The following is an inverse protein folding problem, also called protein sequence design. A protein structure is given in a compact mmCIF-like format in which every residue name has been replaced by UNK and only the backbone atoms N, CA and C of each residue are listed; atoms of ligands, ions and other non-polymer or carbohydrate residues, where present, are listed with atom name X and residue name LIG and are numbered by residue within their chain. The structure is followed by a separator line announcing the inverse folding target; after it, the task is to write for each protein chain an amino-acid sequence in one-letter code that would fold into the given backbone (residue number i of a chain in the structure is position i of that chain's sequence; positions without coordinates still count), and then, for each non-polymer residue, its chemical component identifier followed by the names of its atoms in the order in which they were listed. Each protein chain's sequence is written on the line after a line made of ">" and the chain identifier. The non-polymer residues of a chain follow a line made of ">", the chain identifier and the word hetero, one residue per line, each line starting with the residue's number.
data_IF_173809011248
#
_entry.id   IF_173809011248
#
_cell.length_a   1.000
_cell.length_b   1.000
_cell.length_c   1.000
_cell.angle_alpha   90.00
_cell.angle_beta   90.00
_cell.angle_gamma   90.00
#
_symmetry.space_group_name_H-M   'P 1'
#
loop_
_entity.id
_entity.type
_entity.pdbx_description
1 polymer ?
#
# COMPACT_ATOMS: atom_id res chain seq x y z
N UNK A 1 18.06 29.94 -0.13
CA UNK A 1 17.46 29.55 -0.90
C UNK A 1 17.78 28.41 -0.50
N UNK A 2 16.46 28.10 -0.48
CA UNK A 2 16.12 26.46 0.45
C UNK A 2 16.15 25.67 -1.32
N UNK A 3 17.18 25.00 -1.40
CA UNK A 3 17.53 23.96 -2.33
C UNK A 3 16.05 22.72 -1.79
N UNK A 4 15.04 23.16 -2.89
CA UNK A 4 13.71 21.60 -2.46
C UNK A 4 14.68 20.54 -3.03
N UNK A 5 14.78 19.41 -1.43
CA UNK A 5 14.88 18.36 -1.81
C UNK A 5 14.72 17.14 -2.51
N UNK A 6 14.32 16.75 -3.54
CA UNK A 6 14.25 15.91 -4.30
C UNK A 6 13.19 15.44 -3.68
N UNK A 7 11.69 15.18 -3.95
CA UNK A 7 10.25 14.92 -3.27
C UNK A 7 10.45 12.88 -3.91
N UNK A 8 11.62 12.74 -4.70
CA UNK A 8 11.42 11.79 -5.51
C UNK A 8 12.06 10.42 -4.57
N UNK A 9 11.95 9.35 -4.36
CA UNK A 9 12.51 8.27 -3.84
C UNK A 9 14.16 7.84 -4.78
N UNK A 10 15.07 7.75 -3.31
CA UNK A 10 16.10 6.76 -3.61
C UNK A 10 16.54 5.77 -4.28
N UNK A 11 15.14 5.24 -3.94
CA UNK A 11 14.94 3.16 -4.27
C UNK A 11 13.60 3.07 -4.60
N UNK A 12 13.54 2.50 -5.59
CA UNK A 12 11.79 2.08 -5.65
C UNK A 12 11.54 0.72 -4.89
N UNK A 13 10.95 0.17 -4.07
CA UNK A 13 10.44 -0.91 -3.39
C UNK A 13 9.79 -1.88 -4.57
N UNK A 14 10.40 -2.72 -4.97
CA UNK A 14 9.97 -4.02 -5.28
C UNK A 14 9.73 -5.12 -5.19
N UNK A 15 8.36 -5.70 -4.78
CA UNK A 15 8.25 -6.99 -4.49
C UNK A 15 8.43 -7.83 -5.93
N UNK A 16 8.94 -8.85 -5.64
CA UNK A 16 9.18 -10.48 -6.66
C UNK A 16 8.11 -11.45 -5.94
N UNK A 17 6.83 -11.53 -6.35
CA UNK A 17 6.06 -12.41 -6.26
C UNK A 17 6.34 -13.72 -6.26
N UNK A 18 6.92 -13.75 -7.54
CA UNK A 18 7.72 -15.49 -7.85
C UNK A 18 8.30 -15.95 -7.49
N UNK A 19 8.77 -15.21 -5.93
CA UNK A 19 9.53 -16.26 -5.17
C UNK A 19 8.66 -16.41 -3.94
N UNK A 20 7.70 -16.26 -3.64
CA UNK A 20 7.00 -17.13 -2.61
C UNK A 20 6.68 -18.43 -2.98
N UNK A 21 6.71 -19.32 -2.40
CA UNK A 21 6.42 -20.99 -2.45
C UNK A 21 5.44 -21.39 -2.85
N UNK A 22 4.29 -20.96 -1.79
CA UNK A 22 2.86 -21.29 -2.23
C UNK A 22 2.57 -20.97 -3.45
N UNK A 23 1.51 -21.54 -3.57
CA UNK A 23 0.59 -20.72 -4.76
C UNK A 23 -1.04 -20.33 -4.22
N UNK A 24 -1.56 -19.07 -4.48
CA UNK A 24 -2.98 -18.84 -3.26
C UNK A 24 -4.29 -19.76 -4.00
N UNK A 25 -4.64 -20.77 -3.42
CA UNK A 25 -5.33 -21.46 -3.94
C UNK A 25 -6.81 -21.50 -2.93
N UNK A 26 -6.23 -20.88 -1.69
CA UNK A 26 -7.48 -20.11 -0.75
C UNK A 26 -6.93 -18.98 -0.50
N UNK A 27 -7.85 -19.15 0.77
CA UNK A 27 -7.99 -17.75 1.52
C UNK A 27 -7.08 -18.45 2.79
N UNK A 28 -6.55 -19.61 3.06
CA UNK A 28 -6.08 -19.61 4.14
C UNK A 28 -4.31 -19.80 3.71
N UNK A 29 -4.08 -19.68 2.36
CA UNK A 29 -2.58 -19.42 1.82
C UNK A 29 -2.37 -18.05 1.97
N UNK A 30 -3.52 -17.47 1.36
CA UNK A 30 -3.44 -15.93 1.43
C UNK A 30 -3.37 -15.32 2.82
N UNK A 31 -3.76 -16.02 3.95
CA UNK A 31 -3.45 -15.54 5.24
C UNK A 31 -2.19 -16.18 5.50
N UNK A 32 -1.86 -17.26 5.09
CA UNK A 32 -0.49 -17.42 5.57
C UNK A 32 0.96 -16.46 5.06
N UNK A 33 0.66 -16.23 3.72
CA UNK A 33 1.19 -15.32 3.11
C UNK A 33 1.41 -13.81 3.70
N UNK A 34 0.10 -13.34 4.02
CA UNK A 34 -0.19 -12.12 4.83
C UNK A 34 0.95 -12.22 6.64
N UNK A 35 0.78 -13.07 6.91
CA UNK A 35 1.32 -13.20 8.38
C UNK A 35 2.77 -13.12 8.17
N UNK A 36 3.23 -14.06 6.95
CA UNK A 36 4.80 -13.86 6.55
C UNK A 36 5.13 -12.29 6.22
N UNK A 37 4.50 -11.88 5.51
CA UNK A 37 4.89 -10.30 5.09
C UNK A 37 4.84 -9.58 6.20
N UNK A 38 3.83 -9.41 6.77
CA UNK A 38 3.70 -8.65 8.46
C UNK A 38 4.88 -9.14 9.13
N UNK A 39 5.21 -10.20 9.28
CA UNK A 39 6.59 -10.63 10.42
C UNK A 39 7.83 -9.96 9.77
N UNK A 40 7.92 -9.97 8.59
CA UNK A 40 9.00 -9.58 7.84
C UNK A 40 8.47 -7.62 8.39
N UNK A 41 7.16 -6.66 7.57
CA UNK A 41 7.05 -5.44 8.00
C UNK A 41 7.94 -5.53 9.37
N UNK A 42 7.25 -6.37 10.34
CA UNK A 42 7.42 -5.76 11.90
C UNK A 42 8.69 -5.63 12.20
N UNK A 43 9.79 -6.66 11.43
CA UNK A 43 11.05 -6.87 11.44
C UNK A 43 11.98 -5.44 11.37
N UNK A 44 11.53 -5.24 10.06
CA UNK A 44 12.58 -3.86 9.78
C UNK A 44 11.72 -2.78 9.99
N UNK A 45 10.51 -2.57 10.91
CA UNK A 45 9.72 -1.68 11.75
C UNK A 45 10.34 -1.16 13.29
N UNK A 46 10.91 -2.65 13.64
CA UNK A 46 11.39 -2.87 15.05
C UNK A 46 12.69 -1.97 15.10
N UNK A 47 13.65 -2.34 13.97
CA UNK A 47 15.18 -1.68 13.66
C UNK A 47 15.07 -0.85 13.49
N UNK A 48 13.76 0.44 13.63
CA UNK A 48 13.91 1.83 13.52
C UNK A 48 13.80 2.18 15.37
N UNK A 49 13.39 1.31 15.79
CA UNK A 49 13.10 2.27 17.01
C UNK A 49 14.51 2.57 18.21
N UNK A 50 15.23 1.48 17.41
CA UNK A 50 16.56 2.13 18.43
C UNK A 50 17.39 3.33 17.55
N UNK A 51 17.00 4.12 16.92
CA UNK A 51 17.46 5.01 16.16
C UNK A 51 17.37 6.31 16.51
N UNK A 52 18.55 7.23 16.88
CA UNK A 52 18.36 8.25 17.41
C UNK A 52 18.08 9.48 16.58
N UNK A 53 18.52 10.89 16.22
CA UNK A 53 18.01 11.89 15.32
C UNK A 53 18.93 11.66 14.58
N UNK A 54 20.23 11.78 14.57
CA UNK A 54 21.62 11.48 13.56
C UNK A 54 21.25 10.19 12.62
N UNK A 55 21.06 9.03 13.76
CA UNK A 55 20.83 7.58 12.66
C UNK A 55 20.33 7.87 11.84
N UNK A 56 18.34 8.28 12.32
CA UNK A 56 17.48 9.12 11.38
C UNK A 56 17.90 9.74 10.11
N UNK A 57 18.57 10.77 10.27
CA UNK A 57 19.16 11.52 9.07
C UNK A 57 19.43 11.26 8.14
N UNK A 58 20.74 10.28 8.29
CA UNK A 58 21.56 9.60 7.76
C UNK A 58 20.60 8.63 7.16
N UNK A 59 20.11 7.61 7.92
CA UNK A 59 19.03 6.27 6.89
C UNK A 59 18.43 6.90 6.46
N UNK A 60 17.01 8.21 6.52
CA UNK A 60 16.63 8.76 5.71
C UNK A 60 17.09 9.77 4.39
N UNK A 61 18.05 10.27 4.55
CA UNK A 61 19.02 11.03 3.99
C UNK A 61 18.58 12.59 3.94
N UNK A 62 18.10 13.16 5.34
CA UNK A 62 17.43 14.05 5.12
C UNK A 62 18.53 15.07 6.09
N UNK A 63 18.46 16.09 5.65
CA UNK A 63 19.00 17.20 7.18
C UNK A 63 18.67 17.93 8.01
N UNK A 64 16.93 17.60 8.26
CA UNK A 64 16.08 17.97 9.06
C UNK A 64 14.91 17.03 9.04
N UNK A 65 14.48 16.55 10.10
CA UNK A 65 13.29 15.90 10.31
C UNK A 65 12.36 16.07 11.05
N UNK A 66 10.82 16.27 10.82
CA UNK A 66 9.72 16.07 11.96
C UNK A 66 10.05 15.04 12.64
N UNK A 67 10.59 14.79 14.00
CA UNK A 67 10.66 13.82 14.93
C UNK A 67 8.96 13.39 15.71
N UNK A 68 8.90 14.58 15.57
CA UNK A 68 7.23 14.22 16.48
C UNK A 68 6.30 13.42 15.51
N UNK A 69 6.52 13.43 13.96
CA UNK A 69 5.38 13.22 12.94
C UNK A 69 5.93 11.55 12.63
N UNK A 70 7.48 11.60 12.42
CA UNK A 70 8.09 10.28 12.16
C UNK A 70 7.86 9.31 13.60
N UNK A 71 7.75 9.69 15.26
CA UNK A 71 7.08 9.12 15.67
C UNK A 71 5.59 8.27 15.62
N UNK A 72 4.74 9.41 15.65
CA UNK A 72 3.35 9.38 14.81
C UNK A 72 3.03 8.18 14.24
N UNK A 73 3.69 8.36 12.80
CA UNK A 73 3.28 7.43 11.53
C UNK A 73 3.98 5.94 12.09
N UNK A 74 5.36 5.81 12.60
CA UNK A 74 5.52 4.72 13.48
C UNK A 74 5.07 3.68 13.96
N UNK A 75 3.38 4.83 15.38
CA UNK A 75 2.84 4.40 15.81
C UNK A 75 1.69 3.25 15.00
N UNK A 76 1.47 4.11 14.10
CA UNK A 76 0.09 4.00 13.45
C UNK A 76 0.85 2.87 12.78
N UNK A 77 1.74 2.64 12.10
CA UNK A 77 1.95 1.31 10.86
C UNK A 77 2.18 -0.18 12.11
N UNK A 78 2.48 -0.01 13.62
CA UNK A 78 2.74 -0.57 14.67
C UNK A 78 1.20 -1.28 14.98
N UNK A 79 0.37 -0.28 14.80
CA UNK A 79 -1.06 -0.32 15.42
C UNK A 79 -1.94 -1.44 14.16
N UNK A 80 -1.37 -0.83 12.97
CA UNK A 80 -2.25 -1.35 11.52
C UNK A 80 -1.40 -2.97 11.76
N UNK A 81 -0.58 -2.98 11.75
CA UNK A 81 0.48 -4.20 11.29
C UNK A 81 -0.45 -5.71 12.26
N UNK A 82 -0.23 -4.65 13.70
CA UNK A 82 -1.10 -5.96 14.74
C UNK A 82 -2.52 -6.28 14.30
N UNK A 83 -3.44 -5.56 14.09
CA UNK A 83 -4.79 -5.37 13.34
C UNK A 83 -4.29 -6.40 12.27
N UNK A 84 -3.98 -5.91 11.66
CA UNK A 84 -3.85 -6.70 10.08
C UNK A 84 -3.49 -8.09 10.21
N UNK A 85 -2.04 -8.63 11.52
CA UNK A 85 -1.67 -9.66 11.68
C UNK A 85 -2.75 -10.28 12.34
N UNK A 86 -3.47 -10.40 13.56
CA UNK A 86 -4.97 -10.93 13.97
C UNK A 86 -5.72 -11.15 12.97
N UNK A 87 -6.02 -10.36 11.94
CA UNK A 87 -7.41 -10.77 10.60
C UNK A 87 -6.79 -11.82 10.12
N UNK A 88 -5.58 -12.10 9.87
CA UNK A 88 -4.94 -12.91 8.75
C UNK A 88 -5.02 -14.65 10.10
N UNK A 89 -5.38 -14.75 11.01
CA UNK A 89 -5.63 -15.79 12.12
C UNK A 89 -6.80 -17.00 11.63
N UNK A 90 -7.22 -16.83 10.88
CA UNK A 90 -8.61 -17.48 11.14
C UNK A 90 -8.39 -18.73 10.64
N UNK A 91 -7.49 -19.36 9.89
CA UNK A 91 -7.31 -20.86 9.46
C UNK A 91 -5.68 -21.31 9.90
N UNK A 92 -5.70 -21.34 11.56
CA UNK A 92 -4.26 -21.67 12.06
C UNK A 92 -3.79 -23.16 11.79
N UNK A 93 -4.20 -24.10 11.80
CA UNK A 93 -3.84 -24.92 11.08
C UNK A 93 -3.00 -24.94 9.64
N UNK A 94 -3.47 -24.54 8.88
CA UNK A 94 -2.70 -23.39 7.71
C UNK A 94 -1.63 -22.76 7.35
N UNK A 95 -1.16 -22.17 9.02
CA UNK A 95 -0.63 -21.15 8.85
C UNK A 95 1.21 -21.30 8.83
N UNK A 96 1.38 -23.13 9.62
CA UNK A 96 2.95 -23.08 9.59
C UNK A 96 3.72 -22.75 8.35
N UNK A 97 4.68 -22.20 8.43
CA UNK A 97 5.40 -21.72 9.56
C UNK A 97 4.89 -20.85 10.18
N UNK A 98 4.73 -19.60 10.23
CA UNK A 98 3.80 -18.57 10.52
C UNK A 98 2.92 -18.27 11.95
N UNK A 99 2.66 -19.56 12.57
CA UNK A 99 1.29 -19.60 13.05
C UNK A 99 1.33 -18.63 14.31
N UNK A 100 2.43 -18.24 15.02
CA UNK A 100 2.63 -17.72 16.59
C UNK A 100 1.30 -16.94 16.99
N UNK A 101 0.84 -16.57 17.43
CA UNK A 101 -0.38 -15.97 18.06
C UNK A 101 0.07 -14.58 18.43
N UNK A 102 -0.41 -13.67 17.89
CA UNK A 102 -0.01 -11.86 18.34
C UNK A 102 -1.37 -11.36 18.63
N UNK A 103 -2.01 -11.14 19.32
CA UNK A 103 -3.01 -10.11 19.76
C UNK A 103 -2.92 -8.78 20.22
N UNK A 104 -2.13 -8.21 20.67
CA UNK A 104 -1.41 -7.07 21.30
C UNK A 104 -0.56 -6.39 20.53
N UNK A 105 0.54 -5.42 20.78
CA UNK A 105 1.78 -4.83 19.97
C UNK A 105 2.85 -5.23 20.61
N UNK A 106 2.56 -5.47 22.30
CA UNK A 106 3.82 -6.40 23.14
C UNK A 106 4.27 -7.54 22.01
N UNK A 107 3.44 -8.63 22.14
CA UNK A 107 3.46 -9.60 21.83
C UNK A 107 3.95 -9.81 20.10
N UNK A 108 3.42 -8.84 18.97
CA UNK A 108 3.72 -8.86 18.05
C UNK A 108 5.31 -8.02 17.82
N UNK A 109 5.44 -7.43 18.46
CA UNK A 109 6.69 -6.31 18.42
C UNK A 109 7.89 -7.60 19.28
N UNK A 110 7.83 -8.28 19.86
CA UNK A 110 8.40 -9.59 20.08
C UNK A 110 8.91 -10.66 19.50
N UNK A 111 7.67 -11.01 18.52
CA UNK A 111 7.50 -12.32 17.61
C UNK A 111 8.66 -11.34 16.10
N UNK A 112 7.88 -10.61 15.86
CA UNK A 112 8.42 -9.67 14.71
C UNK A 112 9.65 -9.73 14.76
N UNK A 113 10.28 -8.88 15.45
CA UNK A 113 11.44 -8.23 16.20
C UNK A 113 12.63 -9.07 15.97
N UNK A 114 12.53 -10.78 16.51
CA UNK A 114 13.16 -12.18 16.39
C UNK A 114 13.14 -12.49 15.15
N UNK A 115 12.23 -12.58 14.37
CA UNK A 115 11.82 -13.05 13.12
C UNK A 115 12.64 -13.14 11.73
N UNK A 116 13.15 -14.45 12.04
CA UNK A 116 14.36 -14.48 10.76
C UNK A 116 13.63 -15.85 10.06
N UNK A 117 14.21 -16.17 8.76
CA UNK A 117 13.57 -17.15 7.58
C UNK A 117 13.45 -18.17 8.24
N UNK A 118 12.40 -18.55 8.01
CA UNK A 118 11.35 -19.96 8.16
C UNK A 118 12.68 -20.97 7.68
N UNK A 119 13.28 -21.96 8.67
CA UNK A 119 13.96 -23.43 8.19
C UNK A 119 13.49 -23.83 6.87
N UNK A 120 14.28 -24.11 5.94
CA UNK A 120 14.16 -24.51 4.60
C UNK A 120 14.71 -23.42 3.50
N UNK A 121 14.74 -24.57 2.37
CA UNK A 121 15.54 -23.61 1.43
C UNK A 121 14.19 -22.82 0.81
N UNK A 122 12.72 -23.39 0.60
CA UNK A 122 11.70 -22.60 -0.20
C UNK A 122 11.38 -21.59 0.39
N UNK A 123 11.43 -20.69 1.53
CA UNK A 123 11.47 -19.65 2.16
C UNK A 123 12.48 -18.61 2.04
N UNK A 124 13.76 -19.07 2.00
CA UNK A 124 15.07 -18.09 2.04
C UNK A 124 14.77 -17.19 0.74
N UNK A 125 14.59 -17.67 -0.80
CA UNK A 125 14.49 -16.21 -1.88
C UNK A 125 13.50 -15.35 -1.30
N UNK A 126 12.30 -15.48 -0.90
CA UNK A 126 11.45 -15.20 -0.58
C UNK A 126 11.38 -13.99 0.57
N UNK A 127 12.23 -14.28 1.72
CA UNK A 127 12.32 -13.34 3.05
C UNK A 127 14.02 -12.33 2.35
N UNK A 128 14.45 -12.97 1.81
CA UNK A 128 15.48 -11.73 1.34
C UNK A 128 15.09 -11.06 0.54
N UNK A 129 14.00 -11.17 -0.33
CA UNK A 129 12.65 -9.82 -1.02
C UNK A 129 12.20 -9.23 -0.49
N UNK A 130 11.87 -9.97 0.40
CA UNK A 130 10.29 -9.35 1.18
C UNK A 130 11.21 -8.73 2.50
N UNK A 131 12.08 -8.40 2.86
CA UNK A 131 13.08 -7.81 3.83
C UNK A 131 14.01 -6.32 2.91
N UNK A 132 13.80 -6.50 1.92
CA UNK A 132 14.67 -5.56 0.71
C UNK A 132 13.66 -4.90 0.40
N UNK A 133 12.40 -5.41 0.05
CA UNK A 133 10.82 -4.52 -0.27
C UNK A 133 10.42 -3.56 1.27
N UNK A 134 10.32 -4.36 1.92
CA UNK A 134 9.81 -3.49 3.34
C UNK A 134 10.60 -2.43 3.92
N UNK A 135 11.83 -2.63 3.74
CA UNK A 135 13.05 -1.67 4.34
C UNK A 135 12.78 -0.44 3.58
N UNK A 136 12.89 -0.84 2.03
CA UNK A 136 12.68 0.20 1.32
C UNK A 136 11.76 1.06 1.55
N UNK A 137 10.75 0.66 1.48
CA UNK A 137 8.97 0.90 1.68
C UNK A 137 8.88 1.66 3.18
N UNK A 138 9.41 1.23 3.95
CA UNK A 138 9.30 1.89 4.90
C UNK A 138 10.45 3.21 5.31
N UNK A 139 11.65 3.08 4.72
CA UNK A 139 12.16 4.06 4.45
C UNK A 139 11.86 5.00 3.53
N UNK A 140 11.28 5.13 2.71
CA UNK A 140 10.84 6.26 1.85
C UNK A 140 8.87 6.57 2.60
N UNK A 141 8.39 5.97 3.42
CA UNK A 141 7.20 6.28 4.09
C UNK A 141 7.76 6.67 5.30
N UNK A 142 8.80 6.56 6.20
CA UNK A 142 8.63 7.56 7.25
C UNK A 142 9.68 8.83 6.66
N UNK A 143 10.76 8.44 5.58
CA UNK A 143 11.32 9.94 5.02
C UNK A 143 10.10 10.80 4.41
N UNK A 144 8.90 10.66 3.79
CA UNK A 144 7.70 11.76 3.73
C UNK A 144 7.80 12.31 4.77
N UNK A 145 6.74 11.65 5.62
CA UNK A 145 6.36 11.88 7.19
C UNK A 145 7.50 12.77 8.07
N UNK A 146 8.82 12.23 7.82
CA UNK A 146 9.84 13.40 8.49
C UNK A 146 9.63 14.82 7.55
N UNK A 147 9.02 14.68 6.24
CA UNK A 147 9.56 15.99 5.42
C UNK A 147 8.37 16.81 4.96
N UNK A 148 6.87 16.22 5.35
CA UNK A 148 5.99 16.70 5.46
C UNK A 148 4.55 16.20 6.35
N UNK A 149 4.68 16.75 7.51
CA UNK A 149 3.95 16.42 8.63
C UNK A 149 2.47 17.16 8.45
N UNK A 150 2.44 17.42 7.36
CA UNK A 150 0.85 17.70 6.77
C UNK A 150 0.49 16.99 5.93
N UNK A 151 0.69 16.08 5.40
CA UNK A 151 0.57 15.48 4.11
C UNK A 151 0.37 13.45 4.81
N UNK A 152 -1.09 13.25 4.42
CA UNK A 152 -0.90 12.17 4.95
C UNK A 152 -0.65 11.30 4.30
N UNK A 153 0.42 9.95 4.67
CA UNK A 153 0.65 8.53 4.03
C UNK A 153 -0.85 7.99 3.73
N UNK A 154 -0.63 6.73 2.97
CA UNK A 154 -1.53 5.63 2.94
C UNK A 154 -2.74 5.00 4.02
N UNK A 155 -1.73 5.37 5.03
CA UNK A 155 -2.59 4.80 6.76
C UNK A 155 -3.50 6.38 7.34
N UNK A 156 -2.84 7.39 6.65
CA UNK A 156 -3.78 8.53 7.69
C UNK A 156 -5.21 8.79 6.64
N UNK A 157 -6.05 9.52 7.46
CA UNK A 157 -7.29 9.45 6.82
C UNK A 157 -7.30 11.39 6.98
N UNK A 158 -7.61 12.23 6.10
CA UNK A 158 -7.91 13.99 6.11
C UNK A 158 -9.02 14.00 6.70
N UNK A 159 -10.24 13.37 6.93
CA UNK A 159 -11.52 13.33 7.29
C UNK A 159 -12.39 12.70 7.34
N UNK A 160 -13.24 12.30 7.99
CA UNK A 160 -14.07 11.29 8.57
C UNK A 160 -14.94 11.13 7.42
N UNK A 161 -14.98 11.68 6.48
CA UNK A 161 -15.71 11.15 4.74
C UNK A 161 -14.69 10.25 4.15
N UNK A 162 -13.23 10.25 4.19
CA UNK A 162 -12.30 9.68 3.56
C UNK A 162 -12.32 7.97 4.11
N UNK A 163 -12.48 7.18 2.67
CA UNK A 163 -12.17 6.41 3.00
C UNK A 163 -10.38 5.36 2.76
N UNK A 164 -10.43 4.99 3.66
CA UNK A 164 -8.74 4.21 3.59
C UNK A 164 -8.17 3.13 3.60
N UNK A 165 -9.79 2.21 3.53
CA UNK A 165 -10.29 0.91 3.22
C UNK A 165 -9.81 -0.06 4.77
N UNK A 166 -9.51 0.80 5.65
CA UNK A 166 -9.83 -0.24 6.84
C UNK A 166 -10.63 0.08 7.28
N UNK A 167 -11.95 0.29 6.95
CA UNK A 167 -13.52 0.41 7.12
C UNK A 167 -14.07 -0.91 7.05
N UNK A 168 -12.99 -0.66 5.56
CA UNK A 168 -14.08 -2.20 5.13
C UNK A 168 -14.02 -3.69 5.38
N UNK A 169 -15.33 -4.20 5.51
CA UNK A 169 -14.77 -5.70 5.84
C UNK A 169 -13.57 -6.50 5.49
N UNK A 170 -13.16 -7.75 6.20
CA UNK A 170 -12.19 -8.25 5.80
C UNK A 170 -12.17 -8.82 4.46
N UNK A 171 -10.93 -8.27 3.66
CA UNK A 171 -11.77 -8.98 1.95
C UNK A 171 -12.37 -7.98 1.20
N UNK A 172 -12.66 -7.19 1.59
CA UNK A 172 -13.17 -6.46 0.87
C UNK A 172 -12.25 -4.92 0.39
N UNK A 173 -12.48 -3.82 -1.14
CA UNK A 173 -11.37 -3.69 -1.48
C UNK A 173 -12.73 -2.25 -2.69
N UNK A 174 -12.09 -0.91 -2.64
CA UNK A 174 -12.30 -0.26 -3.37
C UNK A 174 -11.08 -0.08 -4.69
N UNK A 175 -11.66 -0.50 -5.94
CA UNK A 175 -11.46 -0.27 -6.97
C UNK A 175 -10.87 0.87 -7.70
N UNK A 176 -9.96 1.95 -7.77
CA UNK A 176 -9.59 3.03 -8.18
C UNK A 176 -8.66 2.93 -9.53
N UNK A 177 -8.78 3.98 -10.31
CA UNK A 177 -8.22 4.34 -11.07
C UNK A 177 -7.92 5.85 -11.67
N UNK A 178 -6.84 6.31 -11.67
CA UNK A 178 -6.45 7.87 -11.53
C UNK A 178 -6.13 8.38 -13.32
N UNK A 179 -5.42 8.97 -12.87
CA UNK A 179 -4.79 10.20 -14.35
C UNK A 179 -6.23 9.50 -15.92
N UNK A 180 -6.78 9.21 -15.96
CA UNK A 180 -7.62 9.34 -17.11
C UNK A 180 -8.45 10.66 -17.52
N UNK A 181 -9.51 10.30 -18.49
CA UNK A 181 -9.23 9.35 -19.65
C UNK A 181 -8.17 9.43 -20.34
N UNK A 182 -7.49 8.15 -21.23
CA UNK A 182 -6.50 7.76 -22.35
C UNK A 182 -7.41 9.18 -23.50
N UNK A 183 -6.95 8.70 -24.69
CA UNK A 183 -7.15 9.40 -26.25
C UNK A 183 -8.32 7.94 -26.37
N UNK A 184 -9.08 8.78 -27.33
CA UNK A 184 -10.34 6.95 -27.68
C UNK A 184 -9.49 6.13 -28.36
N UNK A 185 -9.84 5.24 -28.14
CA UNK A 185 -9.37 3.78 -28.68
C UNK A 185 -8.33 3.13 -27.67
N UNK A 186 -8.44 4.11 -26.64
CA UNK A 186 -7.04 3.56 -25.61
C UNK A 186 -7.23 2.88 -24.53
N UNK A 187 -6.56 2.93 -23.56
CA UNK A 187 -6.40 1.93 -22.12
C UNK A 187 -7.83 2.11 -21.40
N UNK A 188 -8.29 3.17 -21.21
CA UNK A 188 -9.64 3.24 -20.76
C UNK A 188 -10.90 2.24 -21.44
N UNK A 189 -10.98 2.49 -22.39
CA UNK A 189 -12.03 1.55 -23.07
C UNK A 189 -11.49 0.17 -22.97
N UNK A 190 -10.44 -0.51 -23.08
CA UNK A 190 -10.31 -1.86 -22.53
C UNK A 190 -10.37 -2.12 -21.39
N UNK A 191 -9.81 -1.20 -20.82
CA UNK A 191 -10.66 -1.41 -18.90
C UNK A 191 -12.13 -1.10 -18.44
N UNK A 192 -12.52 -0.27 -19.41
CA UNK A 192 -13.90 -0.50 -18.92
C UNK A 192 -14.58 -1.62 -19.59
N UNK A 193 -14.41 -2.24 -20.83
CA UNK A 193 -14.77 -3.40 -21.27
C UNK A 193 -14.78 -4.49 -20.34
N UNK A 194 -13.03 -4.47 -19.61
CA UNK A 194 -12.38 -5.51 -18.70
C UNK A 194 -13.81 -5.65 -17.65
N UNK A 195 -14.20 -4.41 -16.61
CA UNK A 195 -14.55 -4.09 -15.21
C UNK A 195 -16.20 -4.85 -16.46
N UNK A 196 -16.60 -4.23 -17.20
CA UNK A 196 -18.13 -4.70 -17.68
C UNK A 196 -18.00 -6.42 -17.80
N UNK A 197 -17.13 -6.86 -18.68
CA UNK A 197 -17.47 -8.69 -18.42
C UNK A 197 -17.28 -8.97 -17.14
N UNK A 198 -16.48 -8.44 -16.38
CA UNK A 198 -16.09 -9.08 -14.62
C UNK A 198 -17.43 -8.73 -13.95
N UNK A 199 -17.95 -7.50 -14.26
CA UNK A 199 -19.24 -7.00 -13.44
C UNK A 199 -18.56 -6.56 -12.13
N UNK A 200 -17.59 -5.87 -12.40
CA UNK A 200 -17.00 -4.63 -11.26
C UNK A 200 -17.56 -3.51 -11.71
N UNK A 201 -17.11 -3.03 -10.58
CA UNK A 201 -17.59 -1.32 -10.18
C UNK A 201 -16.49 -0.68 -10.07
N UNK A 202 -15.70 0.42 -10.39
CA UNK A 202 -14.57 0.85 -10.10
C UNK A 202 -14.69 2.87 -10.17
N UNK A 203 -14.09 3.50 -9.14
CA UNK A 203 -13.80 4.93 -9.04
C UNK A 203 -13.05 4.95 -10.04
N UNK A 204 -13.12 5.95 -10.87
CA UNK A 204 -12.48 7.14 -11.70
C UNK A 204 -12.11 7.96 -11.73
N UNK A 205 -10.54 8.91 -11.36
CA UNK A 205 -9.90 10.21 -10.82
C UNK A 205 -9.73 10.77 -12.05
N UNK A 206 -9.95 11.43 -12.35
CA UNK A 206 -10.41 12.05 -13.98
C UNK A 206 -9.56 13.75 -14.11
N UNK A 207 -8.12 13.34 -14.91
CA UNK A 207 -7.70 14.62 -15.30
C UNK A 207 -8.51 15.71 -16.06
N UNK A 208 -8.43 17.10 -15.90
CA UNK A 208 -10.30 17.86 -15.98
C UNK A 208 -9.18 17.80 -17.74
N UNK A 209 -7.73 18.15 -17.90
CA UNK A 209 -7.11 18.33 -19.32
C UNK A 209 -7.78 17.12 -20.39
N UNK A 210 -7.55 15.92 -19.51
CA UNK A 210 -7.46 14.91 -20.87
C UNK A 210 -8.93 14.19 -20.91
N UNK A 211 -9.83 15.35 -20.29
CA UNK A 211 -11.52 15.52 -20.24
C UNK A 211 -11.51 16.04 -21.66
N UNK A 212 -11.21 17.63 -21.34
CA UNK A 212 -11.12 18.84 -21.90
C UNK A 212 -10.58 17.73 -23.80
N UNK A 213 -9.34 17.44 -23.91
CA UNK A 213 -8.92 16.84 -24.98
C UNK A 213 -9.64 16.15 -25.44
N UNK A 214 -10.82 14.90 -24.77
CA UNK A 214 -11.18 14.11 -25.54
C UNK A 214 -12.76 14.17 -25.84
N UNK A 215 -12.92 15.63 -25.04
CA UNK A 215 -14.33 16.00 -25.54
C UNK A 215 -14.37 17.08 -26.86
N UNK A 216 -12.86 17.57 -27.06
CA UNK A 216 -12.32 18.17 -28.26
C UNK A 216 -12.81 17.28 -29.40
N UNK A 217 -12.24 15.72 -29.41
CA UNK A 217 -12.70 15.14 -30.57
C UNK A 217 -13.92 14.24 -30.51
N UNK A 218 -14.65 14.37 -29.42
CA UNK A 218 -15.83 13.71 -29.14
C UNK A 218 -16.75 14.49 -29.85
N UNK A 219 -16.47 16.18 -30.17
CA UNK A 219 -17.40 16.85 -31.44
C UNK A 219 -17.33 16.40 -32.03
N UNK A 220 -16.24 15.77 -32.62
CA UNK A 220 -15.72 15.36 -33.91
C UNK A 220 -16.76 14.15 -34.49
N UNK A 221 -16.97 13.34 -33.61
CA UNK A 221 -17.55 11.49 -33.68
C UNK A 221 -18.94 11.84 -32.62
N UNK A 222 -19.75 11.64 -33.07
CA UNK A 222 -21.23 11.75 -32.57
C UNK A 222 -21.69 10.29 -31.48
N UNK A 223 -20.55 9.87 -31.09
CA UNK A 223 -20.66 8.70 -30.26
C UNK A 223 -19.93 8.47 -28.88
N UNK A 224 -20.75 9.08 -27.74
CA UNK A 224 -20.70 8.15 -26.31
C UNK A 224 -21.56 9.30 -25.46
N UNK A 225 -22.75 9.23 -25.50
CA UNK A 225 -23.45 9.81 -24.48
C UNK A 225 -23.54 8.59 -22.86
N UNK A 226 -23.20 7.45 -23.29
CA UNK A 226 -22.47 6.26 -21.53
C UNK A 226 -21.71 6.89 -21.14
N UNK A 227 -20.47 7.62 -21.88
CA UNK A 227 -19.33 7.69 -20.84
C UNK A 227 -19.72 8.92 -20.28
N UNK A 228 -20.10 10.06 -20.45
CA UNK A 228 -20.44 11.04 -20.25
C UNK A 228 -21.54 11.20 -18.87
N UNK A 229 -22.43 10.13 -19.16
CA UNK A 229 -22.79 9.98 -17.71
C UNK A 229 -22.43 9.12 -16.79
N UNK A 230 -21.62 8.14 -17.24
CA UNK A 230 -20.85 7.40 -16.27
C UNK A 230 -19.64 8.40 -15.24
N UNK A 231 -18.98 8.98 -16.00
CA UNK A 231 -18.26 10.05 -15.48
C UNK A 231 -18.63 11.15 -14.67
N UNK A 232 -19.55 12.01 -15.12
CA UNK A 232 -20.60 13.03 -13.61
C UNK A 232 -21.19 12.06 -13.02
N UNK A 233 -21.69 10.71 -12.92
CA UNK A 233 -22.21 9.74 -11.43
C UNK A 233 -21.38 9.75 -10.78
N UNK A 234 -19.80 9.72 -11.03
CA UNK A 234 -18.70 9.54 -9.85
C UNK A 234 -18.17 11.08 -9.70
N UNK A 235 -18.75 12.43 -10.19
CA UNK A 235 -18.54 13.31 -9.16
C UNK A 235 -19.42 13.98 -8.44
N UNK A 236 -20.52 13.10 -8.38
CA UNK A 236 -21.77 13.34 -7.17
C UNK A 236 -21.98 12.25 -5.83
N UNK A 237 -20.95 11.64 -5.83
CA UNK A 237 -20.81 11.24 -4.49
C UNK A 237 -19.28 11.50 -4.14
N UNK A 238 -19.29 13.17 -3.75
CA UNK A 238 -18.38 13.67 -2.67
C UNK A 238 -19.21 14.43 -1.57
#
# INVERSE_FOLDING_TARGET
>A
MITAQAASPDNVARSNRTVWPDAFHSNAYFDRASRAELLVFGHELASTEILDDDAWRARLHLKTIDHAHLLQMRDIYWQRAVHNYALASAHRAMLEPFCQPAADRKTFKSISGNFNAPKGASYAPWYVNATKFHRIYLDEELRLAALFPYVSSEVDTFNPNEFSGSELPDRQFFLSFDDGPTTSNGNTEKLLAVLRQAHLNATFFLCSEAIWKRACTIRTARQSATFIRTCVSASQVA
#
